data_IF_963741961555
#
_entry.id   IF_963741961555
#
_cell.length_a   1.000
_cell.length_b   1.000
_cell.length_c   1.000
_cell.angle_alpha   90.00
_cell.angle_beta   90.00
_cell.angle_gamma   90.00
#
_symmetry.space_group_name_H-M   'P 1'
#
loop_
_entity.id
_entity.type
_entity.pdbx_description
1 polymer ?
#
# COMPACT_ATOMS: atom_id res chain seq x y z
N UNK A 1 5.89 8.75 18.11
CA UNK A 1 5.48 7.61 17.40
C UNK A 1 5.22 6.36 18.09
N UNK A 2 4.12 5.98 18.38
CA UNK A 2 4.16 4.89 19.47
C UNK A 2 4.60 3.64 18.69
N UNK A 3 5.60 2.71 20.15
CA UNK A 3 6.21 1.93 19.91
C UNK A 3 5.83 0.82 19.17
N UNK A 4 4.20 0.18 19.16
CA UNK A 4 3.56 -0.59 18.27
C UNK A 4 3.35 -0.54 16.75
N UNK A 5 3.53 1.30 16.19
CA UNK A 5 3.40 1.48 15.42
C UNK A 5 4.45 1.53 14.52
N UNK A 6 5.65 1.82 15.03
CA UNK A 6 7.69 1.40 14.71
C UNK A 6 6.90 -0.06 14.40
N UNK A 7 6.73 -1.48 15.44
CA UNK A 7 7.37 -2.59 15.32
C UNK A 7 6.27 -3.29 14.22
N UNK A 8 5.06 -2.64 13.92
CA UNK A 8 4.03 -3.08 12.88
C UNK A 8 4.73 -2.37 11.45
N UNK A 9 5.28 -1.25 11.60
CA UNK A 9 5.97 -1.21 10.16
C UNK A 9 7.40 -1.89 9.78
N UNK A 10 8.01 -1.93 10.69
CA UNK A 10 9.53 -3.07 10.52
C UNK A 10 8.87 -4.33 10.18
N UNK A 11 8.10 -5.25 10.76
CA UNK A 11 7.80 -6.45 10.74
C UNK A 11 7.01 -6.07 9.19
N UNK A 12 5.99 -5.28 8.55
CA UNK A 12 5.45 -5.01 7.40
C UNK A 12 6.71 -5.36 6.79
N UNK A 13 7.52 -4.35 6.85
CA UNK A 13 8.35 -4.31 5.34
C UNK A 13 9.00 -5.70 5.21
N UNK A 14 9.42 -6.60 6.45
CA UNK A 14 9.95 -7.46 6.28
C UNK A 14 8.84 -9.08 5.58
N UNK A 15 7.54 -8.99 6.09
CA UNK A 15 6.30 -9.18 5.55
C UNK A 15 6.06 -9.49 4.21
N UNK A 16 6.14 -8.15 3.60
CA UNK A 16 6.07 -7.34 2.55
C UNK A 16 7.11 -8.32 1.08
N UNK A 17 8.45 -8.12 2.17
CA UNK A 17 9.54 -8.81 1.01
C UNK A 17 9.48 -10.08 1.09
N UNK A 18 8.85 -11.02 2.35
CA UNK A 18 9.00 -12.61 2.16
C UNK A 18 7.69 -12.38 1.24
N UNK A 19 6.52 -12.03 1.41
CA UNK A 19 5.38 -11.96 0.31
C UNK A 19 6.20 -12.03 -1.18
N UNK A 20 6.66 -11.11 -1.57
CA UNK A 20 7.36 -10.93 -3.11
C UNK A 20 8.41 -12.66 -3.32
N UNK A 21 9.36 -12.79 -2.07
CA UNK A 21 9.96 -13.80 -2.40
C UNK A 21 8.37 -15.27 -3.06
N UNK A 22 8.04 -15.46 -1.45
CA UNK A 22 6.82 -16.89 -2.16
C UNK A 22 6.29 -16.10 -3.59
N UNK A 23 5.91 -15.00 -3.85
CA UNK A 23 5.63 -14.87 -5.52
C UNK A 23 5.89 -15.16 -6.13
N UNK A 24 7.44 -14.60 -6.25
CA UNK A 24 8.79 -15.38 -7.23
C UNK A 24 8.61 -16.97 -7.22
N UNK A 25 8.80 -17.99 -5.70
CA UNK A 25 8.90 -19.08 -6.14
C UNK A 25 7.15 -19.60 -6.78
N UNK A 26 6.15 -19.44 -6.38
CA UNK A 26 5.02 -19.69 -7.11
C UNK A 26 5.02 -19.21 -8.51
N UNK A 27 5.14 -18.22 -9.04
CA UNK A 27 5.54 -17.95 -10.40
C UNK A 27 6.80 -17.60 -10.63
N UNK A 28 7.55 -18.76 -11.00
CA UNK A 28 9.24 -18.50 -11.40
C UNK A 28 9.03 -17.94 -12.82
N UNK A 29 8.57 -18.21 -13.48
CA UNK A 29 7.67 -17.96 -15.23
C UNK A 29 7.69 -16.74 -15.66
N UNK A 30 7.41 -15.91 -14.33
CA UNK A 30 6.85 -14.61 -14.41
C UNK A 30 7.70 -13.64 -14.42
N UNK A 31 7.53 -11.91 -14.29
CA UNK A 31 8.61 -11.40 -14.55
C UNK A 31 8.40 -10.91 -12.73
N UNK A 32 9.38 -9.55 -12.64
CA UNK A 32 9.23 -8.86 -11.30
C UNK A 32 8.11 -8.58 -10.99
N UNK A 33 8.18 -7.59 -12.50
CA UNK A 33 6.56 -6.52 -12.40
C UNK A 33 5.61 -7.46 -12.08
N UNK A 34 5.11 -8.56 -12.48
CA UNK A 34 3.81 -9.27 -12.31
C UNK A 34 4.14 -9.46 -10.52
N UNK A 35 5.44 -10.22 -10.01
CA UNK A 35 5.10 -10.74 -9.01
C UNK A 35 4.91 -9.65 -7.98
N UNK A 36 5.67 -8.28 -8.39
CA UNK A 36 5.19 -7.21 -7.35
C UNK A 36 4.13 -6.71 -7.54
N UNK A 37 2.69 -6.84 -8.77
CA UNK A 37 1.56 -6.22 -9.03
C UNK A 37 0.63 -7.24 -7.86
N UNK A 38 1.20 -8.91 -7.65
CA UNK A 38 0.18 -9.72 -6.66
C UNK A 38 0.32 -9.18 -5.33
N UNK A 39 1.30 -8.52 -5.08
CA UNK A 39 1.20 -8.07 -3.77
C UNK A 39 1.25 -7.09 -3.50
N UNK A 40 0.79 -6.38 -4.40
CA UNK A 40 0.17 -4.61 -4.46
C UNK A 40 -1.38 -5.43 -4.38
N UNK A 41 -2.05 -5.92 -5.04
CA UNK A 41 -3.20 -6.49 -5.06
C UNK A 41 -3.64 -6.93 -3.97
N UNK A 42 -2.70 -7.92 -3.04
CA UNK A 42 -2.98 -8.24 -1.87
C UNK A 42 -2.98 -6.95 -0.59
N UNK A 43 -2.08 -6.09 -0.80
CA UNK A 43 -1.97 -4.78 0.12
C UNK A 43 -3.26 -4.26 -0.16
N UNK A 44 -3.71 -4.12 -1.51
CA UNK A 44 -4.88 -3.18 -1.98
C UNK A 44 -6.06 -3.71 -0.92
N UNK A 45 -6.56 -5.00 -0.80
CA UNK A 45 -7.53 -5.72 -0.63
C UNK A 45 -7.41 -5.90 0.89
N UNK A 46 -6.34 -6.28 1.50
CA UNK A 46 -6.07 -5.77 3.28
C UNK A 46 -6.07 -4.51 3.58
N UNK A 47 -5.94 -3.59 2.65
CA UNK A 47 -6.04 -2.21 3.51
C UNK A 47 -7.24 -1.81 3.42
N UNK A 48 -7.97 -2.17 2.67
CA UNK A 48 -9.56 -2.07 2.43
C UNK A 48 -10.36 -2.69 3.20
N UNK A 49 -9.93 -3.95 3.63
CA UNK A 49 -10.75 -4.79 4.78
C UNK A 49 -10.41 -3.83 6.47
N UNK A 50 -9.10 -3.90 6.36
CA UNK A 50 -8.76 -3.16 7.71
C UNK A 50 -9.68 -1.65 7.80
N UNK A 51 -9.15 -1.10 6.60
CA UNK A 51 -9.62 0.01 6.94
C UNK A 51 -11.47 0.46 6.96
N UNK A 52 -11.70 -0.88 6.37
CA UNK A 52 -13.28 -0.92 7.19
C UNK A 52 -13.41 -1.29 8.46
N UNK A 53 -13.27 -2.13 8.56
CA UNK A 53 -12.82 -2.65 9.98
C UNK A 53 -12.39 -1.69 10.96
N UNK A 54 -11.83 -0.82 11.03
CA UNK A 54 -11.62 0.30 11.47
C UNK A 54 -12.19 1.57 11.65
N UNK A 55 -13.23 1.16 11.14
CA UNK A 55 -14.53 2.44 11.02
C UNK A 55 -15.63 1.96 12.41
N UNK A 56 -15.53 3.00 13.09
CA UNK A 56 -16.00 3.00 14.52
C UNK A 56 -17.35 3.09 14.22
N UNK A 57 -18.03 4.13 13.44
CA UNK A 57 -19.47 4.16 13.21
C UNK A 57 -19.68 4.40 11.91
N UNK A 58 -20.68 3.44 11.43
CA UNK A 58 -21.00 3.35 9.79
C UNK A 58 -21.94 4.58 9.82
N UNK A 59 -22.22 5.45 10.60
CA UNK A 59 -23.53 6.46 10.30
C UNK A 59 -22.84 8.18 10.11
N UNK A 60 -21.66 7.99 10.65
CA UNK A 60 -20.58 8.75 10.30
C UNK A 60 -18.91 8.65 9.96
N UNK A 61 -18.62 7.97 9.12
CA UNK A 61 -16.98 7.15 8.65
C UNK A 61 -16.22 8.10 8.74
N UNK A 62 -16.43 9.70 8.85
CA UNK A 62 -15.51 10.77 8.68
C UNK A 62 -15.76 11.06 10.32
N UNK A 63 -16.62 11.41 11.45
CA UNK A 63 -16.36 11.97 11.95
C UNK A 63 -15.71 11.21 13.38
N UNK A 64 -15.11 11.81 14.03
CA UNK A 64 -15.06 13.56 14.26
C UNK A 64 -13.45 13.58 13.69
N UNK A 65 -13.75 14.66 12.44
CA UNK A 65 -12.65 15.11 11.57
C UNK A 65 -11.16 15.54 12.42
N UNK A 66 -11.58 15.99 13.76
CA UNK A 66 -10.62 16.50 14.71
C UNK A 66 -9.91 15.35 15.48
N UNK A 67 -10.62 14.60 16.19
CA UNK A 67 -10.14 13.48 16.95
C UNK A 67 -8.74 12.90 16.84
N UNK A 68 -8.00 12.74 17.66
CA UNK A 68 -7.17 11.84 17.38
C UNK A 68 -7.26 10.49 16.73
N UNK A 69 -6.42 9.64 16.28
CA UNK A 69 -7.04 8.43 15.40
C UNK A 69 -6.79 7.44 16.44
N UNK A 70 -7.98 6.31 16.19
CA UNK A 70 -8.23 5.07 17.07
C UNK A 70 -6.56 4.33 16.49
N UNK A 71 -6.28 3.15 17.94
CA UNK A 71 -5.21 2.28 17.79
C UNK A 71 -5.30 1.42 16.62
N UNK A 72 -6.79 1.14 15.68
CA UNK A 72 -7.26 0.41 14.90
C UNK A 72 -6.78 1.29 13.67
N UNK A 73 -6.98 2.12 13.10
CA UNK A 73 -6.60 3.30 12.39
C UNK A 73 -5.08 3.13 12.01
N UNK A 74 -4.59 3.58 13.52
CA UNK A 74 -3.14 3.76 13.02
C UNK A 74 -2.35 2.58 13.03
N UNK A 75 -2.48 1.52 13.40
CA UNK A 75 -2.39 0.16 12.89
C UNK A 75 -2.33 -0.04 10.84
N UNK A 76 -3.52 0.27 11.14
CA UNK A 76 -4.01 -0.12 9.74
C UNK A 76 -3.00 0.70 8.46
N UNK A 77 -2.59 1.96 9.01
CA UNK A 77 -1.86 3.23 8.03
C UNK A 77 -0.38 2.52 8.45
N UNK A 78 -0.36 2.44 9.58
CA UNK A 78 1.09 1.85 9.38
C UNK A 78 1.52 0.19 8.45
N UNK A 79 0.88 -0.71 8.75
CA UNK A 79 0.67 -1.33 7.29
C UNK A 79 0.65 -0.67 6.29
N UNK A 80 0.02 0.13 5.56
CA UNK A 80 0.28 0.60 4.56
C UNK A 80 1.43 1.27 4.36
N UNK A 81 2.08 1.86 5.47
CA UNK A 81 3.20 2.78 5.36
C UNK A 81 4.58 1.54 5.12
N UNK A 82 4.19 0.37 5.61
CA UNK A 82 5.30 -0.78 5.43
C UNK A 82 5.47 -1.01 3.72
N UNK A 83 4.36 -0.70 3.23
CA UNK A 83 4.03 -1.52 2.34
C UNK A 83 4.62 -0.47 1.24
N UNK A 84 4.24 0.56 1.61
CA UNK A 84 4.85 1.67 0.66
C UNK A 84 6.27 1.91 0.50
N UNK A 85 7.16 1.48 1.77
CA UNK A 85 8.36 1.38 1.84
C UNK A 85 9.17 0.01 1.15
N UNK A 86 8.33 -0.81 1.34
CA UNK A 86 8.48 -1.96 0.29
C UNK A 86 8.36 -1.52 -1.20
N UNK A 87 7.41 -1.52 -1.30
CA UNK A 87 7.59 -0.94 -3.06
C UNK A 87 7.82 -0.06 -3.62
N UNK A 88 8.74 1.30 -2.46
CA UNK A 88 9.46 2.19 -3.20
C UNK A 88 10.98 1.29 -3.42
N UNK A 89 11.49 0.50 -2.80
CA UNK A 89 12.83 -0.39 -2.79
C UNK A 89 12.76 -1.43 -4.16
N UNK A 90 11.25 -1.99 -4.52
CA UNK A 90 10.94 -2.62 -5.61
C UNK A 90 11.04 -1.68 -6.78
N UNK A 91 10.64 -0.48 -6.91
CA UNK A 91 10.58 0.24 -7.72
C UNK A 91 12.01 0.90 -8.04
N UNK A 92 13.14 0.76 -7.07
CA UNK A 92 14.75 1.04 -7.17
C UNK A 92 15.05 -0.05 -8.21
N UNK A 93 14.96 -1.41 -7.50
CA UNK A 93 15.20 -2.56 -8.39
C UNK A 93 14.89 -2.67 -9.76
N UNK A 94 13.72 -2.24 -10.27
CA UNK A 94 13.03 -2.49 -11.19
C UNK A 94 13.54 -2.13 -12.32
N UNK A 95 13.66 -2.62 -13.72
CA UNK A 95 14.04 -2.22 -14.96
C UNK A 95 13.30 -0.85 -15.41
N UNK A 96 12.49 -0.18 -14.79
CA UNK A 96 11.71 1.02 -15.37
C UNK A 96 11.85 1.69 -13.98
N UNK A 97 12.39 2.12 -13.21
CA UNK A 97 12.13 3.26 -11.93
C UNK A 97 12.09 4.17 -12.67
N UNK A 98 10.36 4.72 -13.08
CA UNK A 98 9.64 5.94 -12.89
C UNK A 98 9.91 6.82 -11.96
N UNK A 99 10.85 8.22 -12.27
CA UNK A 99 11.37 9.05 -11.34
C UNK A 99 9.89 9.97 -10.67
N UNK A 100 8.70 9.43 -11.40
CA UNK A 100 7.50 10.52 -10.87
C UNK A 100 6.62 9.25 -9.82
N UNK A 101 6.84 7.76 -10.01
CA UNK A 101 6.57 6.99 -9.18
C UNK A 101 7.72 7.07 -7.72
N UNK A 102 8.67 6.86 -7.65
CA UNK A 102 9.63 7.09 -6.96
C UNK A 102 8.87 8.42 -6.47
N UNK A 103 8.80 9.97 -6.91
CA UNK A 103 8.53 11.40 -5.97
C UNK A 103 7.17 10.55 -5.28
N UNK A 104 6.40 10.39 -6.30
CA UNK A 104 5.14 9.70 -5.09
C UNK A 104 5.00 8.91 -4.26
N UNK A 105 6.04 7.97 -4.22
CA UNK A 105 6.28 7.20 -3.18
C UNK A 105 6.78 7.67 -1.92
N UNK A 106 7.89 8.60 -2.02
CA UNK A 106 8.29 9.35 -1.50
C UNK A 106 7.05 10.32 -0.74
N UNK A 107 6.80 10.95 -1.09
CA UNK A 107 5.94 12.33 -0.99
C UNK A 107 4.85 11.58 0.27
N UNK A 108 4.13 10.43 -0.35
CA UNK A 108 2.83 9.55 0.42
C UNK A 108 4.01 8.38 1.55
N UNK A 109 5.29 8.31 1.82
CA UNK A 109 5.85 8.12 2.72
C UNK A 109 5.84 8.88 3.76
N UNK A 110 6.02 9.93 3.48
CA UNK A 110 6.49 11.44 3.97
C UNK A 110 5.70 11.31 4.95
N UNK A 111 4.21 12.23 3.96
CA UNK A 111 2.62 12.05 4.10
C UNK A 111 2.26 11.49 5.61
N UNK A 112 2.14 10.05 5.12
CA UNK A 112 1.56 9.02 6.12
C UNK A 112 2.16 9.29 7.66
N UNK A 113 4.05 9.25 7.16
CA UNK A 113 4.74 9.01 8.26
C UNK A 113 4.19 10.29 9.17
N UNK A 114 4.37 11.47 8.57
CA UNK A 114 2.97 12.76 9.42
C UNK A 114 2.51 12.37 10.06
N UNK A 115 1.31 11.91 9.29
CA UNK A 115 0.18 11.51 10.02
C UNK A 115 -0.10 10.45 11.07
N UNK A 116 1.15 9.85 11.15
CA UNK A 116 1.25 8.77 12.47
C UNK A 116 1.81 9.44 13.35
N UNK A 117 2.97 10.22 13.31
CA UNK A 117 3.50 11.43 14.31
C UNK A 117 2.26 12.31 14.98
N UNK A 118 1.57 12.34 14.08
CA UNK A 118 0.79 13.86 14.78
C UNK A 118 -0.57 12.85 15.22
N UNK A 119 -0.80 11.90 15.37
CA UNK A 119 -2.11 10.64 15.38
C UNK A 119 -3.60 12.03 15.07
N UNK A 120 -2.70 11.44 13.28
CA UNK A 120 -4.08 12.88 12.23
C UNK A 120 -4.21 11.52 11.04
N UNK A 121 -4.32 10.54 11.49
CA UNK A 121 -4.96 9.65 10.40
C UNK A 121 -6.42 9.45 10.45
N UNK A 122 -7.35 9.96 8.46
CA UNK A 122 -8.76 10.50 8.91
C UNK A 122 -8.71 9.07 7.96
N UNK A 123 -10.25 8.26 7.55
CA UNK A 123 -10.34 7.20 6.90
C UNK A 123 -10.42 7.97 5.25
N UNK A 124 -10.49 9.51 4.96
CA UNK A 124 -10.03 10.06 3.96
C UNK A 124 -8.94 9.41 3.53
N UNK A 125 -7.45 9.72 4.05
CA UNK A 125 -6.38 9.87 4.12
C UNK A 125 -5.95 8.07 3.55
N UNK A 126 -6.77 7.07 4.02
CA UNK A 126 -6.59 5.52 3.85
C UNK A 126 -6.91 5.54 2.43
N UNK A 127 -8.42 6.04 2.38
CA UNK A 127 -9.05 5.73 0.84
C UNK A 127 -8.15 6.68 -0.21
N UNK A 128 -7.83 8.06 0.07
CA UNK A 128 -7.01 8.84 -1.07
C UNK A 128 -6.07 7.79 -1.65
N UNK A 129 -5.38 7.39 -0.61
CA UNK A 129 -4.11 6.81 -0.65
C UNK A 129 -4.25 5.24 -1.34
N UNK A 130 -5.31 4.49 -1.11
CA UNK A 130 -5.44 3.40 -1.91
C UNK A 130 -5.69 3.59 -3.33
N UNK A 131 -6.83 4.37 -3.40
CA UNK A 131 -7.36 5.17 -4.98
C UNK A 131 -5.94 5.21 -5.63
N UNK A 132 -4.73 6.51 -5.11
CA UNK A 132 -4.11 7.15 -5.91
C UNK A 132 -2.88 6.31 -6.26
N UNK A 133 -2.29 5.29 -5.53
CA UNK A 133 -1.43 4.39 -5.75
C UNK A 133 -1.71 2.86 -6.04
N UNK A 134 -2.99 2.72 -6.36
CA UNK A 134 -3.22 1.60 -6.58
C UNK A 134 -3.50 1.70 -7.97
N UNK A 135 -4.63 2.66 -8.39
CA UNK A 135 -5.62 2.81 -9.64
C UNK A 135 -4.12 3.65 -10.65
N UNK A 136 -3.59 4.15 -10.10
CA UNK A 136 -2.14 4.50 -11.31
C UNK A 136 -1.21 3.04 -12.00
N UNK A 137 -0.87 1.80 -10.83
CA UNK A 137 -0.79 0.44 -11.31
C UNK A 137 -1.66 -0.21 -12.08
N UNK A 138 -2.78 -0.38 -11.77
CA UNK A 138 -4.11 -0.87 -12.19
C UNK A 138 -4.62 -0.21 -13.81
N UNK A 139 -5.07 1.30 -13.70
CA UNK A 139 -4.39 1.80 -14.92
C UNK A 139 -3.70 2.23 -15.95
N UNK A 140 -2.12 1.73 -15.76
CA UNK A 140 -1.03 1.08 -16.95
C UNK A 140 -1.48 0.18 -17.55
N UNK A 141 -2.42 -0.31 -17.45
CA UNK A 141 -2.85 -1.68 -17.98
C UNK A 141 -3.20 -1.44 -19.54
N UNK A 142 -3.52 0.03 -19.93
CA UNK A 142 -4.26 -0.43 -21.41
C UNK A 142 -3.30 -0.15 -22.50
N UNK A 143 -2.15 -0.52 -22.67
CA UNK A 143 -2.37 -1.68 -24.08
C UNK A 143 -1.63 -3.09 -24.08
N UNK A 144 -1.14 -3.36 -22.99
CA UNK A 144 -0.83 -4.70 -23.05
C UNK A 144 -1.79 -5.97 -22.94
N UNK A 145 -2.47 -5.69 -22.10
CA UNK A 145 -3.94 -6.94 -21.44
C UNK A 145 -4.31 -6.86 -23.03
N UNK A 146 -4.24 -6.71 -24.00
CA UNK A 146 -5.26 -7.31 -25.23
C UNK A 146 -4.14 -8.59 -26.28
N UNK A 147 -2.78 -8.75 -25.14
CA UNK A 147 -1.64 -9.20 -26.18
C UNK A 147 -1.72 -10.90 -25.57
N UNK A 148 -2.39 -10.79 -24.02
CA UNK A 148 -2.85 -12.29 -23.62
C UNK A 148 -4.01 -12.79 -23.83
N UNK A 149 -4.87 -12.56 -24.33
CA UNK A 149 -5.92 -12.91 -24.76
C UNK A 149 -6.19 -13.37 -26.47
N UNK A 150 -4.36 -12.98 -26.77
CA UNK A 150 -4.51 -13.98 -28.24
C UNK A 150 -4.03 -14.89 -28.45
N UNK A 151 -3.30 -15.91 -27.13
CA UNK A 151 -2.96 -17.15 -27.66
C UNK A 151 -3.88 -17.77 -27.03
N UNK A 152 -4.92 -18.41 -27.24
CA UNK A 152 -5.79 -19.28 -27.25
C UNK A 152 -6.55 -19.01 -29.14
#
# INVERSE_FOLDING_TARGET
MEDYVTKTIIVGVVSWTIAFVVARRIFPKCSFDFCNRIVSTIHATLAVTLASLSVEDWRCPICPMTSNSSHKQMQVMAVTLSYLIYDLVCCLFGERANMDNTIHHLVSIVGLGAGLCYQKVTLFTQIKLLFTTQCYKLLAVSPDAAAILRLR
#
